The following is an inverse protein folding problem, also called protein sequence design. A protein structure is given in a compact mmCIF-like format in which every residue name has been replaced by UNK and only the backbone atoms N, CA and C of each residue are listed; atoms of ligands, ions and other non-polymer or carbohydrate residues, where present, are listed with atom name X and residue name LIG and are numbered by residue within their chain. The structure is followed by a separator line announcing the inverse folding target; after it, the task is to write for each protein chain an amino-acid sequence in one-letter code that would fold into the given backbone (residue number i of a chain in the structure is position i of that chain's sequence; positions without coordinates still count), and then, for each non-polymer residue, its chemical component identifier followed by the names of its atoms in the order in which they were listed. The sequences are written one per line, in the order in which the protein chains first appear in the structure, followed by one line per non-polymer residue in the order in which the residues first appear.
data_IF_849276953444
#
_entry.id   IF_849276953444
#
_cell.length_a   1.000
_cell.length_b   1.000
_cell.length_c   1.000
_cell.angle_alpha   90.00
_cell.angle_beta   90.00
_cell.angle_gamma   90.00
#
_symmetry.space_group_name_H-M   'P 1'
#
loop_
_entity.id
_entity.type
_entity.pdbx_description
1 polymer ?
#
# COMPACT_ATOMS: atom_id res chain seq x y z
N UNK A 1 -12.37 15.40 -2.34
CA UNK A 1 -11.58 16.73 -2.51
C UNK A 1 -11.32 17.19 -3.73
N UNK A 2 -11.41 18.67 -3.61
CA UNK A 2 -11.54 19.44 -4.58
C UNK A 2 -9.98 20.05 -5.36
N UNK A 3 -9.48 19.52 -6.42
CA UNK A 3 -8.33 19.31 -7.13
C UNK A 3 -7.25 20.36 -6.59
N UNK A 4 -7.63 21.61 -6.31
CA UNK A 4 -6.98 23.01 -5.27
C UNK A 4 -6.56 22.62 -4.13
N UNK A 5 -7.30 21.65 -3.59
CA UNK A 5 -7.00 21.50 -2.04
C UNK A 5 -6.00 20.11 -2.20
N UNK A 6 -5.97 19.51 -3.51
CA UNK A 6 -5.10 18.24 -3.86
C UNK A 6 -3.84 18.89 -4.06
N UNK A 7 -3.79 19.86 -5.02
CA UNK A 7 -2.62 20.36 -5.54
C UNK A 7 -1.82 21.08 -4.42
N UNK A 8 -2.74 21.71 -3.11
CA UNK A 8 -1.75 22.01 -1.61
C UNK A 8 -1.31 20.54 -1.01
N UNK A 9 -1.99 20.34 -0.53
CA UNK A 9 -2.08 18.79 0.19
C UNK A 9 -0.53 17.84 0.01
N UNK A 10 -0.41 17.88 -1.61
CA UNK A 10 0.16 16.78 -1.88
C UNK A 10 1.81 17.14 -1.86
N UNK A 11 2.13 18.41 -2.18
CA UNK A 11 3.65 19.19 -2.13
C UNK A 11 3.78 19.38 -0.12
N UNK A 12 2.74 19.82 0.68
CA UNK A 12 2.64 19.84 1.77
C UNK A 12 3.28 18.26 2.22
N UNK A 13 2.36 17.87 2.17
CA UNK A 13 2.41 16.13 3.12
C UNK A 13 4.07 15.49 2.31
N UNK A 14 4.22 15.88 1.23
CA UNK A 14 5.46 15.60 0.55
C UNK A 14 7.02 16.16 1.45
N UNK A 15 6.77 17.41 1.79
CA UNK A 15 7.76 17.98 2.09
C UNK A 15 7.47 18.27 3.57
N UNK A 16 6.44 18.06 4.61
CA UNK A 16 6.87 17.79 5.79
C UNK A 16 6.07 16.76 6.50
N UNK A 17 5.85 15.58 6.05
CA UNK A 17 5.63 14.38 6.22
C UNK A 17 6.56 12.89 5.79
N UNK A 18 6.64 13.44 4.52
CA UNK A 18 7.16 12.43 3.48
C UNK A 18 8.58 12.24 3.66
N UNK A 19 9.18 14.14 3.24
CA UNK A 19 10.41 13.77 3.58
C UNK A 19 11.33 13.74 4.68
N UNK A 20 10.45 14.06 5.51
CA UNK A 20 10.95 14.04 7.34
C UNK A 20 11.10 12.82 7.22
N UNK A 21 9.74 11.55 6.95
CA UNK A 21 10.31 10.07 7.48
C UNK A 21 10.77 9.41 6.46
N UNK A 22 11.32 9.58 5.73
CA UNK A 22 12.24 8.79 4.12
C UNK A 22 13.58 9.49 5.29
N UNK A 23 14.11 10.63 5.63
CA UNK A 23 15.15 11.09 6.09
C UNK A 23 15.65 10.00 7.52
N UNK A 24 14.33 10.55 8.30
CA UNK A 24 14.72 9.71 9.72
C UNK A 24 15.22 8.47 9.37
N UNK A 25 14.86 7.64 8.99
CA UNK A 25 14.64 6.23 8.59
C UNK A 25 15.28 5.89 7.69
N UNK A 26 15.49 6.08 6.61
CA UNK A 26 16.55 5.77 5.28
C UNK A 26 17.85 7.31 5.27
N UNK A 27 17.78 7.74 5.80
CA UNK A 27 18.97 9.23 5.28
C UNK A 27 19.95 9.26 6.23
N UNK A 28 19.86 8.78 7.31
CA UNK A 28 20.36 8.76 8.02
C UNK A 28 20.07 9.40 9.72
N UNK A 29 19.09 10.18 9.72
CA UNK A 29 18.49 10.41 10.71
C UNK A 29 17.81 9.52 11.93
N UNK A 30 17.50 10.63 12.71
CA UNK A 30 17.44 10.20 14.28
C UNK A 30 16.50 8.27 14.48
N UNK A 31 15.79 7.73 13.78
CA UNK A 31 15.05 6.75 13.59
C UNK A 31 16.32 5.43 13.12
N UNK A 32 17.25 5.89 11.77
CA UNK A 32 17.97 4.94 11.11
C UNK A 32 18.90 4.83 12.34
N UNK A 33 19.29 5.85 13.33
CA UNK A 33 20.48 5.57 14.67
C UNK A 33 19.48 4.57 15.74
N UNK A 34 18.50 4.58 15.61
CA UNK A 34 18.07 4.03 16.79
C UNK A 34 17.52 2.59 16.19
N UNK A 35 18.30 2.27 15.10
CA UNK A 35 18.35 0.96 14.40
C UNK A 35 17.11 0.30 14.03
N UNK A 36 16.07 1.05 13.32
CA UNK A 36 14.70 0.88 13.22
C UNK A 36 15.15 0.47 11.58
N UNK A 37 14.38 -0.82 11.49
CA UNK A 37 14.74 -1.84 9.98
C UNK A 37 13.20 -1.29 9.40
N UNK A 38 13.80 -1.21 8.25
CA UNK A 38 12.41 -0.59 7.04
C UNK A 38 13.02 -0.64 5.83
N UNK A 39 12.91 -2.08 5.42
CA UNK A 39 13.79 -2.33 4.26
C UNK A 39 12.82 -1.68 3.12
N UNK A 40 12.29 -1.60 2.87
CA UNK A 40 11.26 -1.23 1.47
C UNK A 40 9.73 -0.50 1.56
N UNK A 41 10.30 0.20 3.16
CA UNK A 41 9.00 1.48 3.27
C UNK A 41 7.75 0.98 3.76
N UNK A 42 7.86 0.48 4.64
CA UNK A 42 6.61 -0.23 5.60
C UNK A 42 6.12 0.96 6.25
N UNK A 43 7.10 1.81 7.03
CA UNK A 43 6.86 2.58 7.92
C UNK A 43 6.75 4.10 6.88
N UNK A 44 7.82 4.33 5.56
CA UNK A 44 7.67 5.48 5.02
C UNK A 44 6.79 5.59 3.88
N UNK A 45 6.33 4.36 3.75
CA UNK A 45 5.61 4.65 2.65
C UNK A 45 3.99 4.05 2.59
N UNK A 46 4.20 3.05 3.26
CA UNK A 46 2.83 2.32 3.73
C UNK A 46 1.94 2.69 5.15
N UNK A 47 2.73 2.81 6.28
CA UNK A 47 2.16 3.68 7.54
C UNK A 47 2.11 5.16 6.95
N UNK A 48 2.87 5.95 6.28
CA UNK A 48 2.52 7.15 6.46
C UNK A 48 1.70 7.38 5.79
N UNK A 49 1.20 7.05 4.60
CA UNK A 49 -0.14 7.05 3.61
C UNK A 49 -0.78 6.84 3.96
N UNK A 50 -0.65 5.28 4.34
CA UNK A 50 -2.57 4.80 5.31
C UNK A 50 -2.98 5.77 6.20
N UNK A 51 -1.85 6.27 7.32
CA UNK A 51 -2.84 7.18 8.31
C UNK A 51 -2.81 8.95 7.27
N UNK A 52 -2.05 9.36 6.83
CA UNK A 52 -2.53 10.09 5.98
C UNK A 52 -3.89 10.05 5.16
N UNK A 53 -3.95 9.14 4.82
CA UNK A 53 -5.21 8.63 3.84
C UNK A 53 -6.68 8.62 4.93
N UNK A 54 -6.08 8.38 5.87
CA UNK A 54 -7.32 7.78 7.11
C UNK A 54 -7.31 9.50 7.85
N UNK A 55 -6.49 10.69 7.75
CA UNK A 55 -6.76 11.45 8.64
C UNK A 55 -7.58 12.64 7.11
N UNK A 56 -6.92 12.38 6.21
CA UNK A 56 -7.86 13.23 5.27
C UNK A 56 -9.58 12.64 4.93
N UNK A 57 -9.52 11.08 4.59
CA UNK A 57 -11.03 11.11 4.91
C UNK A 57 -11.75 11.43 5.92
N UNK A 58 -11.14 11.78 7.29
CA UNK A 58 -12.02 12.01 8.52
C UNK A 58 -12.28 14.22 8.18
N UNK A 59 -11.29 14.28 7.67
CA UNK A 59 -11.29 15.83 7.65
C UNK A 59 -12.50 16.46 6.44
N UNK A 60 -12.01 15.25 5.50
CA UNK A 60 -13.04 15.29 3.85
C UNK A 60 -14.75 15.20 4.25
N UNK A 61 -14.49 14.56 5.24
CA UNK A 61 -16.22 14.02 5.84
C UNK A 61 -16.29 12.62 4.55
N UNK A 62 -17.34 12.10 5.36
CA UNK A 62 -18.10 10.73 4.28
C UNK A 62 -18.47 11.37 3.64
N UNK A 63 -18.77 10.15 1.87
CA UNK A 63 -19.88 10.53 0.95
C UNK A 63 -20.88 10.68 1.36
N UNK A 64 -21.69 10.98 0.16
CA UNK A 64 -23.28 11.40 0.39
C UNK A 64 -24.02 9.77 0.51
N UNK A 65 -25.02 9.98 1.91
CA UNK A 65 -25.83 8.88 1.83
C UNK A 65 -26.52 7.81 0.67
N UNK A 66 -26.83 8.42 -0.11
CA UNK A 66 -26.63 7.62 -1.78
C UNK A 66 -26.08 6.81 -2.49
N UNK A 67 -24.41 7.35 -2.09
CA UNK A 67 -23.93 6.34 -2.85
C UNK A 67 -22.87 5.75 -1.50
N UNK A 68 -23.24 6.05 0.02
CA UNK A 68 -22.55 4.98 0.62
C UNK A 68 -23.98 4.00 1.23
N UNK A 69 -24.59 3.74 0.39
CA UNK A 69 -26.08 3.04 0.60
C UNK A 69 -26.13 2.18 -0.87
N UNK A 70 -25.37 2.79 -1.95
CA UNK A 70 -25.60 1.97 -3.59
C UNK A 70 -24.04 2.43 -3.65
N UNK A 71 -23.19 1.39 -3.65
CA UNK A 71 -21.82 1.69 -4.52
C UNK A 71 -21.23 0.47 -5.36
N UNK A 72 -21.98 0.27 -6.51
CA UNK A 72 -21.64 -0.80 -7.47
C UNK A 72 -20.12 -0.48 -7.60
N UNK A 73 -19.41 -1.26 -7.83
CA UNK A 73 -17.72 -0.78 -8.61
C UNK A 73 -18.28 -0.68 -10.35
N UNK A 74 -17.63 -0.27 -10.75
CA UNK A 74 -18.14 0.29 -12.06
C UNK A 74 -16.89 -0.12 -13.38
N UNK A 75 -16.08 -0.82 -12.64
CA UNK A 75 -14.83 -1.30 -13.97
C UNK A 75 -14.22 -2.75 -12.85
N UNK A 76 -14.65 -3.48 -12.76
CA UNK A 76 -13.75 -4.83 -12.15
C UNK A 76 -11.89 -4.92 -12.61
N UNK A 77 -12.55 -5.08 -14.05
CA UNK A 77 -11.59 -5.58 -15.16
C UNK A 77 -10.68 -4.48 -15.23
N UNK A 78 -10.74 -3.08 -14.70
CA UNK A 78 -9.87 -1.90 -14.61
C UNK A 78 -8.88 -1.98 -13.56
N UNK A 79 -9.71 -2.66 -12.25
CA UNK A 79 -9.12 -2.63 -11.19
C UNK A 79 -8.12 -4.14 -11.12
N UNK A 80 -8.73 -5.09 -11.52
CA UNK A 80 -7.26 -5.87 -11.77
C UNK A 80 -5.84 -5.93 -12.53
N UNK A 81 -6.10 -5.31 -13.43
CA UNK A 81 -5.30 -4.37 -14.06
C UNK A 81 -4.43 -4.21 -13.55
N UNK A 82 -5.04 -2.73 -12.73
CA UNK A 82 -4.01 -2.38 -11.76
C UNK A 82 -3.22 -3.52 -10.56
N UNK A 83 -4.25 -4.01 -10.24
CA UNK A 83 -3.77 -4.84 -8.99
C UNK A 83 -2.38 -5.74 -9.86
N UNK A 84 -2.55 -5.86 -11.06
CA UNK A 84 -1.51 -6.79 -11.60
C UNK A 84 0.01 -5.87 -12.14
N UNK A 85 -0.19 -4.57 -12.34
CA UNK A 85 0.60 -3.70 -12.58
C UNK A 85 0.90 -3.15 -11.42
N UNK A 86 0.24 -3.83 -10.08
CA UNK A 86 1.26 -3.12 -8.85
C UNK A 86 1.83 -4.37 -8.30
N UNK A 87 1.53 -5.52 -8.48
CA UNK A 87 2.09 -7.09 -8.04
C UNK A 87 3.64 -7.29 -8.86
N UNK A 88 3.40 -6.72 -10.81
CA UNK A 88 4.45 -6.71 -11.02
C UNK A 88 5.64 -5.42 -10.78
N UNK A 89 5.18 -4.55 -10.59
CA UNK A 89 5.95 -3.22 -9.99
C UNK A 89 6.81 -3.52 -8.28
N UNK A 90 5.92 -3.94 -7.91
CA UNK A 90 6.54 -4.40 -6.49
C UNK A 90 7.55 -5.74 -6.28
N UNK A 91 7.79 -5.89 -7.01
CA UNK A 91 8.82 -6.89 -7.57
C UNK A 91 10.22 -5.87 -7.70
N UNK A 92 10.02 -4.91 -8.53
CA UNK A 92 10.86 -4.08 -8.44
C UNK A 92 11.08 -2.96 -7.65
N UNK A 93 9.87 -2.48 -6.72
CA UNK A 93 9.91 -1.90 -5.47
C UNK A 93 10.64 -2.49 -4.37
N UNK A 94 10.61 -3.99 -3.96
CA UNK A 94 11.11 -4.40 -2.72
C UNK A 94 12.62 -5.05 -3.27
N UNK A 95 12.63 -5.92 -4.74
CA UNK A 95 13.91 -6.09 -5.09
C UNK A 95 15.01 -5.44 -5.58
N UNK A 96 14.44 -4.28 -5.84
CA UNK A 96 15.68 -2.90 -6.20
C UNK A 96 16.09 -2.46 -5.48
N UNK A 97 15.38 -2.76 -3.51
CA UNK A 97 15.87 -1.86 -2.60
C UNK A 97 17.23 -1.85 -2.23
N UNK A 98 17.90 -2.77 -2.20
CA UNK A 98 19.31 -2.67 -2.08
C UNK A 98 20.26 -1.98 -3.05
N UNK A 99 19.68 -1.18 -4.12
CA UNK A 99 20.26 -0.42 -5.16
C UNK A 99 21.24 -1.39 -6.43
N UNK A 100 21.47 -2.79 -6.06
CA UNK A 100 22.02 -3.45 -6.49
C UNK A 100 21.56 -5.52 -6.79
N UNK A 101 22.29 -5.87 -7.64
CA UNK A 101 22.04 -7.21 -7.55
C UNK A 101 22.56 -7.91 -6.79
N UNK A 102 22.01 -8.69 -5.90
CA UNK A 102 22.73 -9.04 -5.08
C UNK A 102 21.68 -10.66 -4.09
N UNK A 103 21.95 -11.30 -3.16
CA UNK A 103 21.22 -12.20 -2.74
C UNK A 103 19.73 -11.59 -1.76
N UNK A 104 19.73 -10.23 -1.20
CA UNK A 104 19.04 -9.95 -0.96
C UNK A 104 18.26 -9.36 -1.75
N UNK A 105 18.29 -8.85 -3.21
CA UNK A 105 17.32 -8.64 -3.70
C UNK A 105 16.45 -9.44 -4.28
N UNK A 106 17.49 -11.07 -4.27
CA UNK A 106 16.79 -12.28 -4.90
C UNK A 106 16.29 -12.84 -3.92
N UNK A 107 16.31 -12.58 -2.21
CA UNK A 107 15.29 -13.28 -1.53
C UNK A 107 14.39 -12.21 -1.44
N UNK A 108 14.13 -11.02 -1.69
CA UNK A 108 13.36 -9.74 -1.64
C UNK A 108 12.29 -9.82 -2.61
N UNK A 109 12.52 -10.46 -3.73
CA UNK A 109 11.52 -10.85 -4.74
C UNK A 109 11.22 -12.02 -4.28
N UNK A 110 11.69 -13.00 -3.68
CA UNK A 110 11.01 -14.38 -3.72
C UNK A 110 10.11 -14.20 -2.42
N UNK A 111 10.14 -13.45 -1.63
CA UNK A 111 9.33 -12.98 0.00
C UNK A 111 8.63 -12.23 -0.58
N UNK A 112 8.65 -11.34 -1.77
CA UNK A 112 7.49 -10.42 -1.72
C UNK A 112 6.02 -11.05 -2.91
N UNK A 113 6.53 -12.65 -3.30
CA UNK A 113 5.85 -12.89 -4.23
C UNK A 113 5.18 -14.37 -3.00
N UNK A 114 5.70 -14.62 -2.04
CA UNK A 114 5.00 -15.61 -1.04
C UNK A 114 4.04 -14.97 -0.41
N UNK A 115 4.46 -13.80 0.29
CA UNK A 115 3.79 -13.22 1.01
C UNK A 115 2.36 -12.89 0.58
N UNK A 116 2.51 -12.33 -0.99
CA UNK A 116 1.30 -11.33 -1.97
C UNK A 116 0.87 -13.02 -1.77
N UNK A 117 1.06 -13.81 -2.16
CA UNK A 117 0.13 -15.22 -2.71
C UNK A 117 -0.71 -15.84 -1.20
N UNK A 118 0.55 -16.08 -0.26
CA UNK A 118 0.07 -16.44 0.90
C UNK A 118 -1.54 -15.69 1.41
N UNK A 119 -1.11 -14.06 1.19
CA UNK A 119 -1.75 -13.10 1.86
C UNK A 119 -3.40 -13.13 1.42
N UNK A 120 -3.32 -13.12 -0.45
CA UNK A 120 -4.45 -13.39 -1.17
C UNK A 120 -5.17 -14.37 -0.79
N UNK A 121 -3.94 -16.06 -0.53
CA UNK A 121 -5.07 -17.11 -0.38
C UNK A 121 -5.56 -17.25 1.20
N UNK A 122 -4.81 -16.44 2.12
CA UNK A 122 -5.50 -16.29 3.36
C UNK A 122 -6.73 -15.52 3.46
N UNK A 123 -7.03 -13.96 2.39
CA UNK A 123 -8.54 -13.57 2.12
C UNK A 123 -9.24 -14.37 1.20
N UNK A 124 -9.01 -15.28 0.21
CA UNK A 124 -9.78 -15.82 -0.16
C UNK A 124 -11.07 -16.93 0.67
N UNK A 125 -9.57 -17.94 1.75
CA UNK A 125 -10.67 -18.74 3.02
C UNK A 125 -10.93 -17.70 3.76
N UNK A 126 -10.56 -16.77 4.17
CA UNK A 126 -11.91 -15.60 4.66
C UNK A 126 -13.24 -15.24 4.29
N UNK A 127 -13.16 -15.02 2.66
CA UNK A 127 -14.12 -14.89 1.93
C UNK A 127 -15.10 -16.11 2.37
N UNK A 128 -14.69 -17.30 1.89
CA UNK A 128 -15.75 -18.08 1.87
C UNK A 128 -15.59 -19.03 3.42
N UNK A 129 -14.68 -18.26 4.53
CA UNK A 129 -15.46 -18.72 5.78
C UNK A 129 -16.77 -18.24 6.31
N UNK A 130 -16.39 -16.97 5.82
CA UNK A 130 -16.87 -15.39 6.81
C UNK A 130 -18.63 -15.38 5.26
N UNK A 131 -18.42 -15.49 4.52
CA UNK A 131 -19.39 -15.04 3.17
C UNK A 131 -19.59 -16.20 2.44
N UNK A 132 -19.55 -17.30 2.52
CA UNK A 132 -19.63 -18.93 1.65
C UNK A 132 -19.36 -18.61 0.35
N UNK A 133 -18.85 -17.64 -0.29
CA UNK A 133 -18.27 -17.24 -1.39
C UNK A 133 -16.98 -16.75 -1.71
N UNK A 134 -15.77 -16.74 -2.91
CA UNK A 134 -14.77 -16.13 -2.67
C UNK A 134 -14.73 -14.64 -3.25
N UNK A 135 -14.40 -13.94 -2.83
CA UNK A 135 -14.31 -12.01 -3.82
C UNK A 135 -13.17 -11.32 -4.60
N UNK A 136 -13.26 -11.22 -5.79
CA UNK A 136 -12.43 -10.88 -6.57
C UNK A 136 -11.88 -9.90 -5.76
N UNK A 137 -12.51 -8.55 -5.31
CA UNK A 137 -12.17 -7.63 -4.23
C UNK A 137 -11.28 -8.06 -3.16
N UNK A 138 -11.84 -9.26 -2.41
CA UNK A 138 -10.81 -9.43 -1.65
C UNK A 138 -9.39 -10.49 -1.85
N UNK A 139 -9.46 -10.74 -2.66
CA UNK A 139 -8.05 -11.56 -3.42
C UNK A 139 -7.44 -10.40 -4.08
N UNK A 140 -7.91 -8.96 -4.49
CA UNK A 140 -6.91 -7.99 -4.49
C UNK A 140 -6.37 -7.56 -3.35
N UNK A 141 -7.36 -7.21 -2.09
CA UNK A 141 -7.35 -6.30 -0.71
C UNK A 141 -6.24 -7.60 -0.51
N UNK A 142 -6.41 -8.53 -0.04
CA UNK A 142 -5.03 -9.78 0.18
C UNK A 142 -3.95 -9.85 -0.02
N UNK A 143 -3.83 -9.78 -1.74
CA UNK A 143 -2.61 -9.34 -2.28
C UNK A 143 -2.10 -8.23 -2.05
N UNK A 144 -2.72 -7.04 -1.41
CA UNK A 144 -1.93 -5.90 -1.29
C UNK A 144 -1.46 -6.12 -0.26
N UNK A 145 -2.47 -6.26 0.57
CA UNK A 145 -2.02 -6.71 2.46
C UNK A 145 -0.88 -7.60 2.69
N UNK A 146 -0.75 -8.77 1.03
CA UNK A 146 0.49 -8.95 1.67
C UNK A 146 1.78 -8.34 1.12
N UNK A 147 1.33 -7.02 0.52
CA UNK A 147 2.92 -6.61 -0.35
C UNK A 147 3.11 -6.18 0.70
N UNK A 148 2.58 -4.80 1.14
CA UNK A 148 2.83 -3.97 2.22
C UNK A 148 2.94 -4.53 3.64
#
# INVERSE_FOLDING_TARGET
MNIKAWMLFVPLWLTFSYTVGAFSVWGGGFLFHWGVMDYSGGYVIHLSSGIAGFTVAYWVGPRSTKDRERFPLNNVLLMLAGAGLLWMGWVGFNGGDPYTENIDSSMAVLDTNICAATSLLVWICLDVIFFNKPSVIGAVRGMIAGLV
#
